data_IF_875020605722
#
_entry.id   IF_875020605722
#
_cell.length_a   1.000
_cell.length_b   1.000
_cell.length_c   1.000
_cell.angle_alpha   90.00
_cell.angle_beta   90.00
_cell.angle_gamma   90.00
#
_symmetry.space_group_name_H-M   'P 1'
#
loop_
_entity.id
_entity.type
_entity.pdbx_description
1 polymer ?
#
# COMPACT_ATOMS: atom_id res chain seq x y z
N UNK A 1 33.68 6.16 -13.52
CA UNK A 1 32.19 5.35 -13.45
C UNK A 1 32.19 6.25 -12.24
N UNK A 2 30.44 6.52 -12.56
CA UNK A 2 29.88 7.12 -11.10
C UNK A 2 29.25 6.49 -10.24
N UNK A 3 29.86 7.02 -8.74
CA UNK A 3 29.66 6.17 -7.44
C UNK A 3 28.14 5.77 -7.52
N UNK A 4 27.75 4.37 -7.17
CA UNK A 4 26.42 4.05 -6.78
C UNK A 4 25.55 5.10 -5.84
N UNK A 5 26.74 5.36 -5.31
CA UNK A 5 25.86 6.00 -3.75
C UNK A 5 24.95 7.44 -4.06
N UNK A 6 26.33 8.25 -5.26
CA UNK A 6 25.93 9.14 -6.02
C UNK A 6 24.61 9.12 -6.54
N UNK A 7 24.23 8.02 -7.41
CA UNK A 7 22.89 7.96 -8.08
C UNK A 7 22.14 7.40 -7.43
N UNK A 8 21.86 6.82 -6.43
CA UNK A 8 20.84 6.55 -5.15
C UNK A 8 20.68 8.05 -4.52
N UNK A 9 21.60 8.91 -4.32
CA UNK A 9 21.34 10.51 -3.74
C UNK A 9 20.15 11.03 -4.43
N UNK A 10 20.82 10.93 -6.23
CA UNK A 10 20.20 12.07 -7.33
C UNK A 10 19.32 11.26 -7.54
N UNK A 11 18.43 9.82 -7.40
CA UNK A 11 17.13 9.09 -7.73
C UNK A 11 16.18 9.75 -6.54
N UNK A 12 16.57 9.57 -4.97
CA UNK A 12 15.80 10.17 -3.97
C UNK A 12 15.66 11.72 -4.27
N UNK A 13 16.91 12.37 -4.86
CA UNK A 13 15.92 13.91 -4.93
C UNK A 13 15.66 14.25 -6.20
N UNK A 14 15.65 13.62 -6.81
CA UNK A 14 14.44 13.73 -8.29
C UNK A 14 12.93 12.96 -7.53
N UNK A 15 12.68 12.11 -6.88
CA UNK A 15 11.63 11.06 -6.42
C UNK A 15 10.66 12.40 -5.31
N UNK A 16 11.63 12.99 -4.29
CA UNK A 16 11.12 13.61 -3.84
C UNK A 16 10.33 14.84 -4.35
N UNK A 17 11.28 15.60 -5.51
CA UNK A 17 10.23 16.22 -6.24
C UNK A 17 8.35 16.07 -6.80
N UNK A 18 9.21 15.10 -7.33
CA UNK A 18 7.81 14.04 -8.10
C UNK A 18 6.56 13.83 -6.70
N UNK A 19 7.26 13.48 -5.77
CA UNK A 19 6.31 12.86 -4.64
C UNK A 19 6.09 13.77 -3.36
N UNK A 20 5.74 14.69 -3.19
CA UNK A 20 5.82 15.85 -2.06
C UNK A 20 5.60 15.12 -0.97
N UNK A 21 6.35 15.40 0.20
CA UNK A 21 5.36 14.87 1.53
C UNK A 21 6.29 14.47 2.09
N UNK A 22 6.31 14.00 3.65
CA UNK A 22 7.35 13.55 4.49
C UNK A 22 7.60 12.28 3.93
N UNK A 23 8.14 11.37 4.23
CA UNK A 23 8.86 10.19 4.48
C UNK A 23 7.86 9.76 5.81
N UNK A 24 6.89 8.76 5.88
CA UNK A 24 6.19 8.08 7.02
C UNK A 24 6.67 7.27 7.51
N UNK A 25 7.55 8.26 9.02
CA UNK A 25 8.05 7.58 9.97
C UNK A 25 7.69 7.50 11.20
N UNK A 26 6.68 6.27 11.47
CA UNK A 26 5.96 6.40 12.57
C UNK A 26 6.55 4.99 13.34
N UNK A 27 6.96 5.35 14.37
CA UNK A 27 7.61 4.03 15.59
C UNK A 27 6.39 3.66 15.90
N UNK A 28 6.80 2.31 15.45
CA UNK A 28 5.33 0.99 16.10
C UNK A 28 6.26 0.10 17.21
N UNK A 29 5.57 -0.89 17.89
CA UNK A 29 6.29 -1.87 18.45
C UNK A 29 6.44 -2.91 17.71
N UNK A 30 7.51 -3.67 17.69
CA UNK A 30 8.00 -4.55 16.63
C UNK A 30 6.93 -5.87 16.15
N UNK A 31 5.94 -5.78 17.07
CA UNK A 31 5.03 -6.53 16.90
C UNK A 31 4.18 -6.00 15.42
N UNK A 32 3.62 -4.81 15.78
CA UNK A 32 2.81 -3.79 15.17
C UNK A 32 3.70 -3.67 13.67
N UNK A 33 5.06 -3.12 13.19
CA UNK A 33 6.09 -3.27 12.74
C UNK A 33 5.79 -4.21 11.73
N UNK A 34 5.96 -5.80 12.24
CA UNK A 34 5.45 -6.74 11.63
C UNK A 34 4.15 -6.94 11.07
N UNK A 35 3.56 -6.62 11.75
CA UNK A 35 1.69 -7.06 11.02
C UNK A 35 1.91 -5.74 10.20
N UNK A 36 2.10 -4.67 10.09
CA UNK A 36 2.37 -3.39 9.60
C UNK A 36 2.77 -3.70 7.96
N UNK A 37 4.13 -4.56 7.82
CA UNK A 37 5.07 -4.94 6.97
C UNK A 37 4.10 -5.84 5.90
N UNK A 38 3.08 -6.41 6.75
CA UNK A 38 2.37 -7.59 5.48
C UNK A 38 1.73 -6.64 4.94
N UNK A 39 0.86 -5.39 5.33
CA UNK A 39 -0.27 -4.68 4.82
C UNK A 39 0.47 -4.06 3.67
N UNK A 40 2.16 -3.46 3.60
CA UNK A 40 2.73 -2.25 2.71
C UNK A 40 3.15 -3.24 1.65
N UNK A 41 3.46 -4.67 1.87
CA UNK A 41 4.40 -5.42 0.47
C UNK A 41 3.29 -5.31 -0.95
N UNK A 42 3.61 -4.43 -1.83
CA UNK A 42 3.13 -4.76 -3.09
C UNK A 42 2.28 -3.49 -2.98
N UNK A 43 2.20 -2.42 -2.45
CA UNK A 43 1.24 -1.45 -1.86
C UNK A 43 1.55 -0.21 -1.50
N UNK A 44 0.99 0.95 -1.72
CA UNK A 44 0.71 2.12 -1.14
C UNK A 44 1.29 2.19 0.03
N UNK A 45 1.58 3.36 0.68
CA UNK A 45 1.57 3.87 2.19
C UNK A 45 0.35 4.03 2.88
N UNK A 46 -0.65 4.55 1.73
CA UNK A 46 -1.93 4.76 1.80
C UNK A 46 -3.07 4.00 2.21
N UNK A 47 -2.89 2.69 1.14
CA UNK A 47 -3.31 1.46 1.10
C UNK A 47 -3.42 1.04 2.69
N UNK A 48 -1.89 0.53 2.67
CA UNK A 48 -1.19 -0.14 4.40
C UNK A 48 -1.93 0.67 5.07
N UNK A 49 -1.69 2.26 5.50
CA UNK A 49 -2.06 2.72 6.66
C UNK A 49 -3.80 2.41 6.41
N UNK A 50 -4.50 2.31 5.81
CA UNK A 50 -5.98 1.79 5.40
C UNK A 50 -6.33 0.58 5.91
N UNK A 51 -5.23 -0.36 5.67
CA UNK A 51 -5.38 -1.64 5.73
C UNK A 51 -5.21 -2.25 7.18
N UNK A 52 -3.82 -1.33 7.73
CA UNK A 52 -3.58 -1.75 8.88
C UNK A 52 -4.51 -1.07 10.06
N UNK A 53 -5.23 0.05 9.73
CA UNK A 53 -6.69 0.26 10.72
C UNK A 53 -7.44 -0.74 10.43
N UNK A 54 -7.91 -0.81 9.70
CA UNK A 54 -8.97 -1.84 9.79
C UNK A 54 -8.40 -3.23 10.16
N UNK A 55 -7.38 -3.56 10.27
CA UNK A 55 -6.66 -5.10 10.87
C UNK A 55 -6.69 -4.88 12.48
N UNK A 56 -6.28 -3.56 12.99
CA UNK A 56 -6.64 -3.74 14.56
C UNK A 56 -8.13 -3.16 14.76
N UNK A 57 -9.08 -2.80 13.98
CA UNK A 57 -10.32 -2.50 14.35
C UNK A 57 -11.22 -3.32 14.03
N UNK A 58 -11.02 -4.34 13.23
CA UNK A 58 -11.91 -5.29 12.56
C UNK A 58 -11.98 -6.34 13.62
N UNK A 59 -11.43 -6.64 14.86
CA UNK A 59 -11.70 -7.51 15.65
C UNK A 59 -10.85 -6.72 17.34
N UNK A 60 -11.30 -7.23 18.33
CA UNK A 60 -11.60 -7.14 19.58
C UNK A 60 -10.28 -6.84 20.39
N UNK A 61 -9.05 -7.67 19.85
CA UNK A 61 -7.75 -7.86 20.39
C UNK A 61 -6.94 -8.64 18.99
N UNK A 62 -5.71 -8.61 19.93
CA UNK A 62 -4.80 -9.53 19.08
C UNK A 62 -5.23 -10.82 19.17
N UNK A 63 -5.67 -11.73 20.44
CA UNK A 63 -6.17 -12.81 20.37
C UNK A 63 -7.72 -13.55 19.78
N UNK A 64 -8.19 -12.40 19.20
CA UNK A 64 -9.68 -13.07 18.63
C UNK A 64 -8.70 -12.69 16.91
N UNK A 65 -8.06 -11.62 16.63
CA UNK A 65 -7.31 -11.49 15.42
C UNK A 65 -6.54 -13.31 15.17
N UNK A 66 -5.73 -13.98 16.16
CA UNK A 66 -4.88 -15.10 16.24
C UNK A 66 -5.88 -16.23 15.86
N UNK A 67 -6.95 -16.68 16.76
CA UNK A 67 -7.78 -17.39 16.50
C UNK A 67 -8.77 -17.91 15.44
N UNK A 68 -8.86 -16.35 14.59
CA UNK A 68 -10.03 -15.90 12.88
C UNK A 68 -9.73 -17.07 12.66
N UNK A 69 -10.70 -17.03 11.61
CA UNK A 69 -10.21 -17.91 10.04
C UNK A 69 -9.56 -17.16 9.01
N UNK A 70 -9.07 -18.13 8.74
CA UNK A 70 -8.42 -17.26 7.03
C UNK A 70 -9.36 -16.41 6.31
N UNK A 71 -10.35 -17.13 6.03
CA UNK A 71 -11.41 -16.48 5.01
C UNK A 71 -12.07 -14.83 5.74
N UNK A 72 -11.96 -15.20 7.09
CA UNK A 72 -12.77 -13.63 7.98
C UNK A 72 -11.55 -12.52 7.73
N UNK A 73 -9.99 -13.10 7.99
CA UNK A 73 -9.16 -12.51 8.28
C UNK A 73 -8.47 -11.35 6.81
N UNK A 74 -9.08 -12.26 5.93
CA UNK A 74 -8.56 -11.97 4.06
C UNK A 74 -9.75 -10.72 4.18
N UNK A 75 -10.78 -10.55 4.32
CA UNK A 75 -11.69 -9.31 4.22
C UNK A 75 -10.87 -8.21 4.79
N UNK A 76 -10.07 -8.32 5.73
CA UNK A 76 -9.49 -7.01 5.75
C UNK A 76 -8.44 -6.78 4.90
N UNK A 77 -7.88 -7.30 3.82
CA UNK A 77 -6.94 -7.20 2.88
C UNK A 77 -7.45 -6.49 1.79
N UNK A 78 -9.05 -6.71 1.65
CA UNK A 78 -9.72 -5.95 0.51
C UNK A 78 -8.93 -5.12 -0.34
N UNK A 79 -9.12 -5.25 -1.41
CA UNK A 79 -8.49 -4.70 -2.69
C UNK A 79 -6.93 -4.40 -2.31
N UNK A 80 -5.97 -5.35 -1.62
CA UNK A 80 -4.71 -5.60 -1.99
C UNK A 80 -4.70 -7.24 -2.50
N UNK A 81 -3.19 -7.22 -3.39
CA UNK A 81 -3.44 -8.62 -4.33
C UNK A 81 -2.93 -9.02 -2.75
N UNK A 82 -3.19 -10.79 -3.04
CA UNK A 82 -2.94 -11.76 -2.28
C UNK A 82 -3.30 -11.66 -0.64
N UNK A 83 -4.63 -11.27 -0.79
CA UNK A 83 -5.44 -11.13 0.64
C UNK A 83 -5.16 -12.36 1.68
N UNK A 84 -5.45 -13.92 0.93
CA UNK A 84 -5.34 -15.16 1.68
C UNK A 84 -3.86 -15.09 2.21
N UNK A 85 -3.14 -14.95 1.44
CA UNK A 85 -1.29 -15.17 2.07
C UNK A 85 -1.16 -13.91 3.07
N UNK A 86 -2.02 -12.87 3.27
CA UNK A 86 -1.27 -11.87 4.01
C UNK A 86 -2.23 -12.21 5.50
N UNK A 87 -3.40 -13.19 5.16
CA UNK A 87 -4.19 -13.15 6.26
C UNK A 87 -3.59 -14.57 6.83
N UNK A 88 -2.96 -15.44 6.07
CA UNK A 88 -2.16 -16.27 6.25
C UNK A 88 -0.92 -15.78 7.44
N UNK A 89 -0.20 -15.56 6.96
CA UNK A 89 1.44 -14.92 7.36
C UNK A 89 1.07 -13.93 9.08
N UNK A 90 -0.62 -12.73 8.73
CA UNK A 90 -0.84 -12.19 10.23
C UNK A 90 -0.99 -12.92 11.24
N UNK A 91 -1.51 -14.17 10.90
CA UNK A 91 -2.49 -15.24 11.78
C UNK A 91 -1.21 -16.52 12.24
N UNK A 92 -0.03 -16.44 11.22
CA UNK A 92 1.17 -17.45 11.71
C UNK A 92 2.44 -16.36 12.54
N UNK A 93 2.41 -15.23 12.31
CA UNK A 93 3.44 -14.13 13.44
C UNK A 93 2.31 -14.18 14.53
N UNK A 94 1.21 -13.66 14.45
CA UNK A 94 0.54 -13.98 16.33
C UNK A 94 0.59 -15.47 16.63
N UNK A 95 0.50 -16.52 16.25
CA UNK A 95 0.79 -17.43 16.44
C UNK A 95 2.12 -17.71 17.13
N UNK A 96 3.09 -17.24 16.57
CA UNK A 96 4.46 -17.70 16.83
C UNK A 96 4.65 -16.60 18.15
N UNK A 97 4.47 -15.55 18.05
CA UNK A 97 4.53 -14.66 19.08
C UNK A 97 4.53 -14.84 20.35
N UNK A 98 2.56 -15.42 20.32
CA UNK A 98 1.88 -15.97 21.39
C UNK A 98 2.79 -17.27 22.02
N UNK A 99 2.39 -18.04 21.47
CA UNK A 99 3.65 -19.49 21.75
C UNK A 99 4.68 -19.47 21.76
N UNK A 100 5.09 -18.16 21.61
CA UNK A 100 6.88 -17.92 22.66
C UNK A 100 6.49 -17.05 23.87
N UNK A 101 6.18 -16.20 23.68
CA UNK A 101 5.96 -15.12 25.06
C UNK A 101 5.23 -15.33 26.35
N UNK A 102 3.82 -16.04 25.39
CA UNK A 102 1.93 -16.33 26.42
C UNK A 102 1.46 -14.83 26.21
N UNK A 103 2.15 -13.88 25.42
CA UNK A 103 1.87 -12.48 25.48
C UNK A 103 2.24 -12.10 24.00
N UNK A 104 1.46 -11.05 23.24
CA UNK A 104 1.81 -10.06 22.22
C UNK A 104 2.76 -8.94 22.23
N UNK A 105 3.52 -9.28 23.13
CA UNK A 105 4.97 -8.89 23.01
C UNK A 105 5.90 -8.71 22.10
N UNK A 106 6.86 -8.74 21.32
CA UNK A 106 8.05 -8.83 20.54
C UNK A 106 9.23 -8.24 20.78
N UNK A 107 8.61 -7.11 21.82
CA UNK A 107 10.04 -6.28 21.98
C UNK A 107 11.45 -6.71 22.05
N UNK A 108 11.35 -7.65 22.53
CA UNK A 108 13.25 -8.73 22.97
C UNK A 108 13.40 -8.75 21.75
N UNK A 109 12.89 -8.73 20.24
CA UNK A 109 13.61 -8.66 19.14
C UNK A 109 14.72 -7.40 19.32
N UNK A 110 13.92 -6.59 19.33
CA UNK A 110 15.04 -4.65 19.51
C UNK A 110 16.93 -5.12 20.14
N UNK A 111 16.74 -5.88 21.45
CA UNK A 111 18.21 -6.02 21.84
C UNK A 111 19.08 -7.10 21.60
N UNK A 112 18.35 -8.05 20.03
CA UNK A 112 19.08 -9.14 19.68
C UNK A 112 20.27 -8.80 18.37
N UNK A 113 21.25 -9.41 18.24
CA UNK A 113 22.03 -9.19 17.07
C UNK A 113 21.10 -9.16 15.92
N UNK A 114 21.48 -8.52 14.51
CA UNK A 114 21.15 -8.98 13.12
C UNK A 114 21.20 -10.38 13.44
N UNK A 115 21.95 -11.29 13.45
CA UNK A 115 21.92 -12.53 13.10
C UNK A 115 20.82 -12.85 13.35
N UNK A 116 20.25 -12.89 15.47
CA UNK A 116 19.97 -13.83 15.91
C UNK A 116 18.66 -13.34 15.63
N UNK A 117 18.55 -11.94 15.37
CA UNK A 117 16.87 -11.46 14.85
C UNK A 117 16.60 -11.82 13.82
N UNK A 118 17.23 -12.22 12.86
CA UNK A 118 16.51 -12.99 11.09
C UNK A 118 16.87 -14.43 11.21
N UNK A 119 17.66 -14.79 12.30
CA UNK A 119 17.08 -16.45 12.72
C UNK A 119 15.69 -16.45 13.51
N UNK A 120 15.56 -15.52 14.24
CA UNK A 120 14.10 -15.79 14.95
C UNK A 120 13.08 -15.49 13.55
N UNK A 121 13.17 -14.28 13.06
CA UNK A 121 12.19 -14.07 12.09
C UNK A 121 11.74 -14.64 10.73
N UNK A 122 13.13 -15.78 10.66
CA UNK A 122 13.01 -17.03 9.73
C UNK A 122 12.04 -18.39 10.33
N UNK A 123 12.11 -18.55 11.71
CA UNK A 123 11.13 -19.55 12.70
C UNK A 123 9.77 -18.91 12.31
N UNK A 124 8.73 -17.93 11.84
CA UNK A 124 7.90 -17.45 11.65
C UNK A 124 7.48 -18.10 10.02
N UNK A 125 6.75 -18.49 10.04
CA UNK A 125 6.29 -19.50 8.60
C UNK A 125 5.24 -18.74 7.61
N UNK A 126 6.04 -18.52 5.89
CA UNK A 126 5.26 -17.69 5.48
C UNK A 126 5.61 -16.58 5.27
N UNK A 127 6.19 -16.20 5.86
CA UNK A 127 7.26 -14.45 6.47
C UNK A 127 7.73 -14.09 4.94
N UNK A 128 7.67 -13.26 4.34
CA UNK A 128 7.93 -12.64 3.40
C UNK A 128 9.63 -12.17 3.73
N UNK A 129 10.52 -12.17 2.29
CA UNK A 129 11.41 -11.47 2.34
C UNK A 129 11.39 -9.71 3.08
N UNK A 130 10.50 -9.38 2.40
CA UNK A 130 10.36 -7.88 2.48
C UNK A 130 9.57 -7.69 3.94
N UNK A 131 8.77 -8.74 4.51
CA UNK A 131 8.58 -8.76 5.70
C UNK A 131 9.55 -8.35 7.11
N UNK A 132 10.09 -9.53 6.66
CA UNK A 132 11.43 -9.73 7.86
C UNK A 132 12.69 -8.19 7.52
N UNK A 133 12.83 -7.71 5.97
CA UNK A 133 13.85 -7.00 6.06
C UNK A 133 13.01 -5.42 6.57
N UNK A 134 12.03 -5.44 6.17
CA UNK A 134 11.25 -3.87 6.47
C UNK A 134 11.22 -4.34 8.14
N UNK A 135 11.34 -5.58 8.98
CA UNK A 135 11.00 -5.29 10.38
C UNK A 135 12.55 -5.24 11.14
N UNK A 136 13.81 -5.63 10.14
CA UNK A 136 14.65 -5.81 10.57
C UNK A 136 15.54 -4.25 10.31
N UNK A 137 14.79 -3.53 9.69
CA UNK A 137 15.10 -2.11 9.19
C UNK A 137 14.74 -1.42 10.12
N UNK A 138 13.14 -1.38 10.17
CA UNK A 138 12.76 -0.43 11.03
C UNK A 138 12.59 -0.75 12.36
N UNK A 139 12.67 -2.02 13.36
CA UNK A 139 13.02 -1.84 14.96
C UNK A 139 14.10 -2.40 15.04
N UNK A 140 15.26 -2.25 14.45
CA UNK A 140 16.20 -2.40 14.96
C UNK A 140 17.82 -1.66 13.96
N UNK A 141 16.91 -0.47 13.15
CA UNK A 141 18.06 -0.02 12.42
C UNK A 141 19.01 -0.42 11.18
N UNK A 142 18.90 -1.80 11.04
CA UNK A 142 19.97 -2.10 9.97
C UNK A 142 20.35 -2.00 8.64
N UNK A 143 20.98 -2.05 8.15
CA UNK A 143 21.84 -1.33 7.14
C UNK A 143 20.96 -2.99 5.99
N UNK A 144 19.42 -2.83 6.31
CA UNK A 144 18.82 -3.90 5.36
C UNK A 144 18.00 -3.39 4.33
N UNK A 145 17.41 -3.19 3.18
CA UNK A 145 16.52 -2.43 2.17
C UNK A 145 15.25 -3.41 2.16
N UNK A 146 14.43 -2.97 2.42
CA UNK A 146 13.15 -3.71 2.11
C UNK A 146 12.60 -3.44 0.89
N UNK A 147 12.92 -4.49 -0.15
CA UNK A 147 12.11 -4.59 -1.40
C UNK A 147 11.38 -5.57 -1.26
N UNK A 148 9.85 -5.11 -2.34
CA UNK A 148 9.26 -6.26 -2.40
C UNK A 148 9.38 -6.40 -3.86
N UNK A 149 8.32 -7.38 -4.99
CA UNK A 149 8.31 -7.55 -5.68
C UNK A 149 8.33 -6.38 -6.90
N UNK A 150 7.23 -5.58 -6.60
CA UNK A 150 7.17 -3.80 -7.63
C UNK A 150 8.47 -3.38 -7.47
N UNK A 151 8.90 -2.82 -6.04
CA UNK A 151 10.11 -1.76 -5.65
C UNK A 151 11.47 -3.02 -6.51
N UNK A 152 10.96 -4.09 -7.18
CA UNK A 152 12.52 -4.97 -7.56
C UNK A 152 12.04 -4.72 -9.27
N UNK A 153 11.06 -4.27 -9.02
CA UNK A 153 11.04 -4.09 -11.28
C UNK A 153 11.38 -3.00 -11.50
N UNK A 154 11.00 -1.90 -10.33
CA UNK A 154 11.31 -0.43 -10.44
C UNK A 154 12.69 -0.44 -10.47
N UNK A 155 13.65 -1.06 -9.66
CA UNK A 155 15.00 -0.84 -9.37
C UNK A 155 15.69 -2.00 -10.82
N UNK A 156 15.48 -2.67 -11.47
CA UNK A 156 15.76 -3.34 -12.38
C UNK A 156 15.27 -2.31 -13.49
N UNK A 157 14.44 -1.55 -14.07
CA UNK A 157 14.22 -0.75 -14.54
C UNK A 157 15.12 0.51 -14.54
N UNK A 158 14.94 1.08 -13.72
CA UNK A 158 16.49 1.98 -13.09
C UNK A 158 17.70 1.58 -13.24
N UNK A 159 18.06 0.67 -13.23
CA UNK A 159 19.26 -0.29 -14.02
C UNK A 159 20.52 -0.27 -12.35
N UNK A 160 19.40 -0.15 -11.16
CA UNK A 160 20.31 -0.13 -9.99
C UNK A 160 20.37 -2.33 -9.52
N UNK A 161 18.93 -2.62 -10.23
CA UNK A 161 19.25 -3.91 -10.20
C UNK A 161 19.38 -4.85 -11.30
N UNK A 162 20.07 -6.29 -11.21
CA UNK A 162 20.27 -6.52 -12.39
C UNK A 162 18.46 -7.50 -12.96
N UNK A 163 18.68 -7.46 -14.19
CA UNK A 163 17.48 -8.50 -14.56
C UNK A 163 17.29 -9.85 -14.42
N UNK A 164 16.13 -10.15 -13.45
CA UNK A 164 16.12 -11.06 -12.68
C UNK A 164 16.34 -11.42 -12.15
N UNK A 165 16.89 -10.20 -11.09
CA UNK A 165 16.98 -10.57 -9.59
C UNK A 165 15.69 -10.69 -8.77
N UNK A 166 15.66 -11.55 -7.54
CA UNK A 166 14.82 -12.07 -6.83
C UNK A 166 14.71 -10.39 -5.80
N UNK A 167 13.44 -10.11 -4.81
CA UNK A 167 13.79 -9.44 -3.91
C UNK A 167 14.90 -9.31 -3.26
N UNK A 168 14.90 -10.48 -2.46
CA UNK A 168 16.49 -10.40 -1.83
C UNK A 168 17.48 -10.43 -2.40
N UNK A 169 17.57 -10.70 -3.79
CA UNK A 169 18.66 -10.59 -4.63
C UNK A 169 19.04 -8.93 -4.67
N UNK A 170 17.74 -8.51 -5.11
CA UNK A 170 17.66 -6.89 -5.29
C UNK A 170 18.27 -5.73 -3.84
N UNK A 171 17.38 -6.21 -3.01
CA UNK A 171 18.06 -6.09 -1.45
C UNK A 171 19.53 -5.87 -1.49
N UNK A 172 20.09 -6.97 -1.59
CA UNK A 172 21.63 -6.83 -1.47
C UNK A 172 22.39 -5.99 -2.51
N UNK A 173 22.08 -6.04 -3.62
CA UNK A 173 22.45 -5.29 -4.98
C UNK A 173 22.29 -3.44 -4.68
N UNK A 174 21.19 -3.65 -3.88
CA UNK A 174 20.94 -2.13 -3.32
C UNK A 174 21.70 -1.51 -2.55
N UNK A 175 22.01 -2.24 -1.40
CA UNK A 175 22.71 -1.98 -0.26
C UNK A 175 23.94 -1.14 -0.47
N UNK A 176 24.93 -1.56 -2.04
CA UNK A 176 26.25 -0.39 -2.55
C UNK A 176 25.38 0.77 -3.26
N UNK A 177 23.97 1.05 -3.15
CA UNK A 177 23.95 2.13 -3.87
C UNK A 177 23.16 3.24 -2.69
N UNK A 178 22.87 2.63 -1.03
CA UNK A 178 22.39 3.47 -0.34
C UNK A 178 23.37 3.50 0.95
N UNK A 179 23.51 4.52 1.39
CA UNK A 179 24.19 4.81 3.43
C UNK A 179 22.58 4.01 4.52
N UNK A 180 23.43 3.54 5.41
CA UNK A 180 22.52 2.93 6.41
C UNK A 180 21.04 4.12 6.93
N UNK A 181 21.65 5.20 6.58
CA UNK A 181 20.97 6.27 7.37
C UNK A 181 19.99 6.92 6.24
N UNK A 182 19.82 6.72 5.36
CA UNK A 182 19.36 6.55 3.89
C UNK A 182 18.42 6.06 3.53
N UNK A 183 18.46 4.53 4.21
CA UNK A 183 17.43 3.65 3.92
C UNK A 183 16.00 3.83 3.60
N UNK A 184 15.60 4.36 5.25
CA UNK A 184 14.49 4.17 5.38
C UNK A 184 13.58 5.11 4.42
N UNK A 185 14.29 6.54 3.53
CA UNK A 185 13.84 7.43 2.68
C UNK A 185 13.67 7.06 1.50
N UNK A 186 15.19 6.06 0.95
CA UNK A 186 15.35 5.53 -0.26
C UNK A 186 14.13 4.14 -0.18
N UNK A 187 13.70 3.79 0.62
CA UNK A 187 12.98 2.71 0.06
C UNK A 187 11.62 2.92 0.08
N UNK A 188 11.50 4.54 1.15
CA UNK A 188 9.71 5.14 0.96
C UNK A 188 9.52 5.81 -0.46
N UNK A 189 11.08 6.40 -1.39
CA UNK A 189 10.31 7.06 -2.46
C UNK A 189 10.30 5.64 -3.86
N UNK A 190 11.19 4.78 -3.15
CA UNK A 190 11.54 3.45 -4.29
C UNK A 190 9.71 3.26 -4.71
N UNK A 191 9.14 2.88 -3.79
CA UNK A 191 7.76 2.56 -3.32
C UNK A 191 6.74 3.48 -3.82
N UNK A 192 7.18 4.64 -3.57
CA UNK A 192 5.84 5.69 -4.10
C UNK A 192 6.43 5.63 -5.79
N UNK A 193 7.82 5.57 -6.37
CA UNK A 193 7.79 5.14 -7.36
C UNK A 193 7.32 3.73 -7.98
N UNK A 194 7.04 2.93 -7.54
CA UNK A 194 7.02 1.78 -8.04
C UNK A 194 5.75 1.21 -7.58
N UNK A 195 4.63 1.76 -7.50
CA UNK A 195 3.37 1.50 -7.11
C UNK A 195 2.74 2.47 -7.00
N UNK A 196 3.28 3.78 -8.16
CA UNK A 196 2.05 4.78 -9.12
C UNK A 196 1.38 4.00 -10.09
N UNK A 197 0.28 3.84 -10.16
CA UNK A 197 -0.89 3.79 -11.33
C UNK A 197 -0.44 4.07 -12.45
N UNK A 198 0.00 5.33 -12.56
CA UNK A 198 0.57 5.44 -14.10
C UNK A 198 1.98 5.50 -14.60
N UNK A 199 2.25 4.60 -13.87
CA UNK A 199 4.08 4.24 -13.84
C UNK A 199 4.29 2.58 -13.68
N UNK A 200 3.16 1.94 -12.99
CA UNK A 200 3.77 0.54 -12.71
C UNK A 200 3.80 -0.42 -13.70
N UNK A 201 3.03 -0.04 -15.02
CA UNK A 201 2.40 -0.81 -15.94
C UNK A 201 4.29 -0.50 -17.20
N UNK A 202 4.97 0.27 -16.88
CA UNK A 202 6.06 0.37 -17.48
C UNK A 202 7.60 -0.26 -16.86
N UNK A 203 6.93 -0.97 -15.71
CA UNK A 203 8.52 -1.74 -14.91
C UNK A 203 7.95 -3.10 -15.24
N UNK A 204 6.93 -3.77 -15.29
CA UNK A 204 6.74 -4.87 -15.98
C UNK A 204 7.25 -5.62 -16.50
N UNK A 205 7.63 -6.62 -16.04
CA UNK A 205 8.96 -7.71 -16.77
C UNK A 205 8.57 -7.88 -18.24
N UNK A 206 9.25 -8.35 -18.89
CA UNK A 206 9.04 -8.29 -20.70
C UNK A 206 8.63 -7.12 -21.29
N UNK A 207 8.66 -6.00 -20.85
CA UNK A 207 8.35 -4.76 -21.75
C UNK A 207 9.34 -3.91 -21.50
N UNK A 208 10.85 -4.71 -21.24
CA UNK A 208 12.19 -3.68 -20.98
C UNK A 208 12.84 -4.90 -21.74
N UNK A 209 12.57 -5.68 -22.93
CA UNK A 209 13.49 -6.00 -23.06
C UNK A 209 15.41 -5.95 -23.97
N UNK A 210 15.10 -4.41 -24.04
CA UNK A 210 15.99 -3.82 -24.51
C UNK A 210 16.88 -3.28 -23.23
N UNK A 211 16.25 -3.39 -21.74
CA UNK A 211 16.53 -2.99 -20.38
C UNK A 211 17.80 -3.76 -19.57
N UNK A 212 17.83 -5.04 -20.65
CA UNK A 212 18.61 -6.03 -19.84
C UNK A 212 19.69 -5.55 -19.65
N UNK A 213 20.57 -3.97 -19.67
CA UNK A 213 21.62 -3.06 -19.90
C UNK A 213 21.32 -1.47 -19.68
N UNK A 214 19.96 -1.37 -18.71
CA UNK A 214 19.33 -0.21 -18.50
C UNK A 214 20.99 0.21 -17.68
N UNK A 215 21.54 1.56 -18.43
CA UNK A 215 22.80 2.31 -17.82
C UNK A 215 22.13 3.44 -16.90
N UNK A 216 22.92 2.94 -15.62
CA UNK A 216 22.55 3.57 -14.55
C UNK A 216 23.03 4.88 -14.42
N UNK A 217 23.44 5.50 -15.24
CA UNK A 217 23.45 7.10 -15.86
C UNK A 217 22.80 7.60 -16.37
N UNK A 218 22.00 6.98 -17.37
CA UNK A 218 21.19 7.69 -18.24
C UNK A 218 18.83 7.26 -17.21
N UNK A 219 19.36 7.31 -16.27
CA UNK A 219 18.30 6.92 -15.09
C UNK A 219 17.57 8.54 -14.86
N UNK A 220 18.13 9.34 -14.52
CA UNK A 220 17.50 10.97 -14.29
C UNK A 220 16.61 11.18 -15.77
N UNK A 221 17.61 11.05 -16.91
CA UNK A 221 16.61 11.44 -18.30
C UNK A 221 15.56 10.56 -18.66
N UNK A 222 15.70 8.85 -18.21
CA UNK A 222 14.41 8.09 -18.49
C UNK A 222 13.30 8.42 -17.30
N UNK A 223 13.81 8.61 -16.36
CA UNK A 223 12.51 8.99 -15.33
C UNK A 223 12.10 10.11 -15.83
N UNK A 224 12.27 11.35 -16.14
CA UNK A 224 11.86 12.68 -16.67
C UNK A 224 11.57 12.39 -17.67
N UNK A 225 11.55 11.48 -18.77
CA UNK A 225 11.43 11.28 -19.87
C UNK A 225 9.66 10.54 -19.51
N UNK A 226 9.47 9.97 -18.78
CA UNK A 226 8.85 8.51 -18.39
C UNK A 226 7.48 9.39 -17.44
N UNK A 227 8.19 10.57 -16.84
CA UNK A 227 6.75 11.40 -16.06
C UNK A 227 6.34 12.36 -17.14
N UNK A 228 6.70 12.70 -17.37
CA UNK A 228 6.33 13.71 -18.83
C UNK A 228 5.21 13.31 -20.13
N UNK A 229 5.78 11.87 -20.35
CA UNK A 229 4.67 10.92 -20.99
C UNK A 229 3.57 10.47 -20.44
N UNK A 230 3.58 10.09 -18.60
CA UNK A 230 2.48 10.10 -17.90
C UNK A 230 1.41 10.82 -17.59
N UNK A 231 1.98 12.65 -17.36
CA UNK A 231 1.68 13.68 -17.45
C UNK A 231 0.84 13.77 -18.56
N UNK A 232 1.56 13.78 -19.62
CA UNK A 232 0.68 13.99 -20.99
C UNK A 232 -0.23 12.90 -20.92
N UNK A 233 -0.60 11.89 -20.54
CA UNK A 233 -1.08 10.58 -21.02
C UNK A 233 -2.65 11.28 -20.30
N UNK A 234 -2.19 11.27 -19.22
CA UNK A 234 -3.35 12.09 -17.65
C UNK A 234 -3.88 12.78 -18.10
N UNK A 235 -3.13 14.08 -19.05
CA UNK A 235 -4.05 15.31 -19.26
C UNK A 235 -4.55 15.02 -20.59
N UNK A 236 -4.88 13.99 -21.56
CA UNK A 236 -5.65 13.66 -22.44
C UNK A 236 -6.46 12.41 -21.86
N UNK A 237 -6.74 11.85 -21.18
CA UNK A 237 -7.53 10.76 -20.42
C UNK A 237 -8.89 11.98 -19.55
N UNK A 238 -8.29 12.79 -18.99
CA UNK A 238 -8.94 14.19 -18.28
C UNK A 238 -9.38 15.11 -19.44
N UNK A 239 -9.53 15.29 -20.61
CA UNK A 239 -9.78 15.77 -22.06
C UNK A 239 -11.37 15.18 -22.15
N UNK A 240 -11.05 13.87 -22.19
CA UNK A 240 -12.51 12.64 -22.94
C UNK A 240 -13.73 13.42 -22.36
N UNK A 241 -14.63 13.61 -23.19
CA UNK A 241 -16.06 14.39 -22.88
C UNK A 241 -16.32 13.06 -22.59
N UNK A 242 -17.15 13.06 -20.84
CA UNK A 242 -18.33 11.86 -20.49
C UNK A 242 -18.90 11.19 -22.11
N UNK A 243 -19.14 10.20 -21.74
CA UNK A 243 -20.23 9.41 -22.83
C UNK A 243 -21.60 9.89 -22.83
N UNK A 244 -21.98 10.33 -23.79
CA UNK A 244 -23.17 11.30 -23.89
C UNK A 244 -24.09 10.12 -23.56
N UNK A 245 -24.88 10.79 -22.75
CA UNK A 245 -26.06 10.53 -22.26
C UNK A 245 -26.62 10.26 -23.67
N UNK A 246 -27.11 9.00 -23.67
CA UNK A 246 -28.07 8.32 -24.91
C UNK A 246 -29.30 9.56 -24.66
N UNK A 247 -29.40 10.33 -25.61
CA UNK A 247 -30.90 11.14 -26.14
C UNK A 247 -31.69 9.82 -26.40
N UNK A 248 -32.74 9.83 -25.12
CA UNK A 248 -34.11 9.01 -25.10
C UNK A 248 -34.94 9.44 -26.55
N UNK A 249 -34.47 9.00 -27.40
CA UNK A 249 -35.93 9.71 -28.29
C UNK A 249 -37.75 9.06 -27.96
N UNK A 250 -37.78 9.50 -27.63
CA UNK A 250 -39.51 9.37 -27.67
C UNK A 250 -40.17 9.58 -29.00
N UNK A 251 -40.18 8.57 -29.30
CA UNK A 251 -40.92 8.67 -31.03
C UNK A 251 -42.62 8.63 -30.23
N UNK A 252 -43.43 9.79 -30.91
CA UNK A 252 -44.38 10.00 -31.73
C UNK A 252 -45.39 9.93 -30.76
N UNK A 253 -46.25 11.12 -30.57
CA UNK A 253 -46.87 11.66 -31.17
C UNK A 253 -48.66 10.97 -31.17
N UNK A 254 -49.57 12.33 -31.02
CA UNK A 254 -50.95 12.65 -31.09
C UNK A 254 -51.70 12.10 -29.83
N UNK A 255 -52.51 13.88 -29.59
CA UNK A 255 -53.63 13.83 -29.46
C UNK A 255 -54.22 14.03 -28.14
N UNK A 256 -54.80 15.48 -27.77
CA UNK A 256 -55.38 16.14 -26.54
C UNK A 256 -56.93 15.45 -27.32
N UNK A 257 -57.70 15.06 -26.24
CA UNK A 257 -58.66 16.53 -25.67
C UNK A 257 -59.22 16.55 -24.45
N UNK A 258 -58.95 17.78 -24.00
CA UNK A 258 -60.53 18.36 -23.48
C UNK A 258 -61.27 17.78 -22.21
N UNK A 259 -61.24 18.20 -21.62
CA UNK A 259 -62.38 18.80 -20.30
C UNK A 259 -62.26 17.66 -18.68
N UNK A 260 -61.98 19.00 -17.79
CA UNK A 260 -62.93 20.04 -17.43
C UNK A 260 -63.24 19.69 -15.82
N UNK A 261 -63.23 20.39 -15.09
CA UNK A 261 -64.09 20.48 -13.79
C UNK A 261 -63.13 19.92 -12.27
N UNK A 262 -62.58 20.43 -11.60
CA UNK A 262 -64.08 21.11 -10.61
C UNK A 262 -63.64 20.93 -9.49
N UNK A 263 -63.05 21.97 -8.34
CA UNK A 263 -63.75 22.00 -7.01
C UNK A 263 -63.01 20.91 -5.45
N UNK A 264 -63.04 22.04 -4.98
CA UNK A 264 -62.86 22.43 -3.38
C UNK A 264 -62.64 21.38 -2.27
N UNK A 265 -61.65 21.92 -1.62
CA UNK A 265 -62.00 22.51 0.20
C UNK A 265 -62.59 21.23 1.09
N UNK A 266 -61.30 21.77 1.88
CA UNK A 266 -61.41 20.59 3.88
C UNK A 266 -60.90 20.78 4.14
N UNK A 267 -59.70 21.35 5.30
CA UNK A 267 -59.84 21.82 6.33
C UNK A 267 -60.70 21.19 7.43
N UNK A 268 -59.73 20.38 8.49
CA UNK A 268 -59.80 21.06 9.92
C UNK A 268 -58.68 20.09 10.81
N UNK A 269 -57.72 20.57 10.86
CA UNK A 269 -57.66 20.95 12.51
C UNK A 269 -57.80 19.40 13.88
N UNK A 270 -56.57 19.37 14.14
CA UNK A 270 -56.56 19.69 15.99
C UNK A 270 -56.12 18.05 16.53
N UNK A 271 -55.73 17.65 17.65
CA UNK A 271 -55.01 18.65 18.26
C UNK A 271 -54.35 17.63 19.64
N UNK A 272 -53.07 17.69 20.34
CA UNK A 272 -53.26 17.64 21.45
C UNK A 272 -52.55 16.38 22.37
N UNK A 273 -51.32 16.38 22.98
CA UNK A 273 -51.62 15.84 24.13
C UNK A 273 -50.14 15.14 24.74
N UNK A 274 -49.35 15.90 25.02
CA UNK A 274 -48.91 16.14 26.39
C UNK A 274 -48.17 14.61 27.55
N UNK A 275 -46.67 14.63 27.57
CA UNK A 275 -46.09 13.86 28.31
C UNK A 275 -46.47 13.84 29.41
N UNK A 276 -46.52 12.94 30.60
CA UNK A 276 -44.73 13.45 31.29
C UNK A 276 -44.43 11.87 31.90
N UNK A 277 -43.43 12.29 31.93
CA UNK A 277 -42.24 11.72 33.26
C UNK A 277 -42.58 10.83 34.52
N UNK A 278 -41.40 10.21 34.81
CA UNK A 278 -41.05 9.81 35.88
C UNK A 278 -40.49 8.43 36.24
N UNK A 279 -38.92 7.90 37.03
CA UNK A 279 -38.69 8.00 37.60
C UNK A 279 -38.27 6.71 38.35
N UNK A 280 -37.01 6.35 38.70
CA UNK A 280 -36.45 5.43 40.05
C UNK A 280 -37.05 4.37 40.24
N UNK A 281 -36.02 3.54 39.76
CA UNK A 281 -35.28 3.18 40.62
C UNK A 281 -33.61 2.15 40.37
#
# INVERSE_FOLDING_TARGET
>A
MVDKLTLGKKLVGLLKKRYPGPSPHQERPVLETLLYAICLEDASVEQAETCFARLLSAFHDLNELRVSSITELATVFDGLASADWRAHRVRNVLHYVFEKNFEFAFESLRRKTLELATKQLFKIRDLSPFDRNYTLQSALGTHVIPVDRLMTNAAIWLGLAATGETPEQAAETLKSAVRKADVPVFAHYLRCLAVDPRLVKAFEPGKHASAATADPQTMNERLETLFKEADAAARKAGKKPAPGRAAVRTADGRERPTGGGGSKAGRTRDARGAAPARKRK
#
